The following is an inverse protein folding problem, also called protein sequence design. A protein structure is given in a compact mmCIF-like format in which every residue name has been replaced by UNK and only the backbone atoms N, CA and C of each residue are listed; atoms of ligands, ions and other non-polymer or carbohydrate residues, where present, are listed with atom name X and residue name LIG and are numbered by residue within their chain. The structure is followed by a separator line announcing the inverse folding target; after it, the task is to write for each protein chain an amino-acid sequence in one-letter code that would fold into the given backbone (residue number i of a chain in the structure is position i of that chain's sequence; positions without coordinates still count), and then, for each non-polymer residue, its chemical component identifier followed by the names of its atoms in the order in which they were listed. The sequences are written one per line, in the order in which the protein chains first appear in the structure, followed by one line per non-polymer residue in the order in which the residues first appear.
data_IF_132467777594
#
_entry.id   IF_132467777594
#
_cell.length_a   1.000
_cell.length_b   1.000
_cell.length_c   1.000
_cell.angle_alpha   90.00
_cell.angle_beta   90.00
_cell.angle_gamma   90.00
#
_symmetry.space_group_name_H-M   'P 1'
#
loop_
_entity.id
_entity.type
_entity.pdbx_description
1 polymer ?
#
# COMPACT_ATOMS: atom_id res chain seq x y z
N UNK A 1 4.96 -74.91 5.27
CA UNK A 1 3.95 -73.63 5.43
C UNK A 1 4.81 -72.31 5.38
N UNK A 2 4.96 -71.55 3.96
CA UNK A 2 5.58 -70.59 4.13
C UNK A 2 4.81 -69.43 4.48
N UNK A 3 5.44 -68.83 5.31
CA UNK A 3 4.73 -67.34 5.86
C UNK A 3 5.08 -66.33 5.06
N UNK A 4 4.01 -65.69 4.28
CA UNK A 4 4.54 -64.25 3.15
C UNK A 4 4.20 -63.23 4.41
N UNK A 5 5.63 -62.51 4.65
CA UNK A 5 5.45 -60.96 4.89
C UNK A 5 4.35 -59.94 4.16
N UNK A 6 3.82 -59.24 4.61
CA UNK A 6 2.98 -58.31 3.85
C UNK A 6 4.30 -56.83 4.03
N UNK A 7 4.91 -57.02 2.66
CA UNK A 7 5.39 -55.61 2.81
C UNK A 7 4.67 -54.07 2.96
N UNK A 8 4.99 -53.51 3.95
CA UNK A 8 4.64 -52.25 3.97
C UNK A 8 4.48 -50.71 3.14
N UNK A 9 3.41 -51.07 2.57
CA UNK A 9 3.33 -50.06 1.78
C UNK A 9 4.07 -47.98 2.42
N UNK A 10 4.81 -47.79 1.90
CA UNK A 10 5.03 -46.31 2.50
C UNK A 10 3.70 -45.32 2.62
N UNK A 11 3.48 -45.25 3.40
CA UNK A 11 2.46 -43.54 3.68
C UNK A 11 2.89 -42.75 2.98
N UNK A 12 2.01 -42.34 2.02
CA UNK A 12 1.85 -41.43 0.66
C UNK A 12 1.04 -39.89 2.36
N UNK A 13 1.89 -39.33 2.86
CA UNK A 13 1.55 -38.34 3.34
C UNK A 13 1.39 -37.12 2.23
N UNK A 14 0.41 -36.97 1.37
CA UNK A 14 0.13 -36.11 0.89
C UNK A 14 0.32 -34.91 2.08
N UNK A 15 1.19 -34.35 1.27
CA UNK A 15 1.98 -32.75 1.71
C UNK A 15 0.86 -32.23 1.45
N UNK A 16 -0.10 -31.67 2.38
CA UNK A 16 -1.08 -30.57 2.06
C UNK A 16 -0.46 -29.31 1.84
N UNK A 17 -0.51 -28.96 -0.23
CA UNK A 17 -0.08 -27.54 -0.18
C UNK A 17 -0.73 -26.50 0.39
N UNK A 18 -0.12 -25.53 1.69
CA UNK A 18 -0.23 -24.89 1.81
C UNK A 18 -0.76 -23.42 1.24
N UNK A 19 -1.72 -22.82 0.97
CA UNK A 19 -1.95 -21.98 0.54
C UNK A 19 -1.81 -20.38 0.81
N UNK A 20 -0.67 -19.25 0.49
CA UNK A 20 -0.76 -18.19 0.86
C UNK A 20 -1.73 -17.18 1.27
N UNK A 21 -1.87 -16.84 2.60
CA UNK A 21 -3.09 -16.03 2.86
C UNK A 21 -2.97 -14.57 2.88
N UNK A 22 -2.15 -14.48 2.18
CA UNK A 22 -1.77 -12.51 2.01
C UNK A 22 -0.55 -12.14 1.95
N UNK A 23 0.11 -12.39 1.10
CA UNK A 23 1.67 -12.22 0.90
C UNK A 23 2.60 -12.23 1.61
N UNK A 24 2.40 -12.90 2.71
CA UNK A 24 3.50 -13.18 3.96
C UNK A 24 4.78 -13.91 3.22
N UNK A 25 4.20 -15.03 2.49
CA UNK A 25 5.59 -15.94 2.06
C UNK A 25 5.97 -15.40 0.72
N UNK A 26 5.41 -15.22 -0.33
CA UNK A 26 6.06 -14.15 -1.69
C UNK A 26 5.81 -13.17 -1.83
N UNK A 27 6.09 -12.04 -1.88
CA UNK A 27 6.40 -10.60 -2.37
C UNK A 27 6.04 -10.47 -3.88
N UNK A 28 5.49 -9.90 -3.74
CA UNK A 28 4.95 -9.43 -5.16
C UNK A 28 5.53 -8.09 -5.45
N UNK A 29 6.32 -7.81 -6.60
CA UNK A 29 7.32 -6.14 -6.46
C UNK A 29 7.15 -5.88 -7.49
N UNK A 30 7.05 -4.26 -8.01
CA UNK A 30 6.92 -4.21 -9.76
C UNK A 30 8.88 -3.53 -9.33
N UNK A 31 9.16 -4.17 -10.42
CA UNK A 31 10.92 -3.35 -10.62
C UNK A 31 10.50 -1.97 -11.68
N UNK A 32 11.29 -2.27 -12.78
CA UNK A 32 11.34 -1.18 -14.06
C UNK A 32 9.89 -1.41 -14.81
N UNK A 33 9.92 -0.12 -14.71
CA UNK A 33 8.76 -0.20 -15.40
C UNK A 33 8.04 1.36 -16.35
N UNK A 34 7.29 1.25 -17.39
CA UNK A 34 7.27 2.64 -17.99
C UNK A 34 5.99 2.02 -18.58
N UNK A 35 5.60 3.40 -19.34
CA UNK A 35 4.17 2.34 -20.58
C UNK A 35 4.15 1.60 -21.57
N UNK A 36 5.78 0.99 -22.07
CA UNK A 36 5.73 -0.26 -22.78
C UNK A 36 6.00 -1.41 -21.85
N UNK A 37 6.31 -1.69 -20.95
CA UNK A 37 7.19 -2.39 -20.35
C UNK A 37 6.69 -2.34 -18.87
N UNK A 38 6.67 -3.46 -18.05
CA UNK A 38 7.00 -3.87 -16.33
C UNK A 38 7.65 -4.78 -16.13
N UNK A 39 8.73 -4.91 -15.23
CA UNK A 39 9.37 -6.52 -14.86
C UNK A 39 8.46 -6.04 -13.70
N UNK A 40 8.05 -7.57 -13.16
CA UNK A 40 7.42 -7.58 -11.47
C UNK A 40 8.06 -9.04 -11.22
N UNK A 41 8.43 -8.66 -10.17
CA UNK A 41 9.39 -9.86 -9.41
C UNK A 41 8.59 -10.46 -8.55
N UNK A 42 8.36 -12.15 -8.40
CA UNK A 42 8.05 -12.82 -6.77
C UNK A 42 9.45 -13.10 -6.27
N UNK A 43 9.12 -12.84 -4.75
CA UNK A 43 10.72 -13.17 -3.91
C UNK A 43 9.44 -13.93 -3.17
N UNK A 44 10.87 -15.17 -2.51
CA UNK A 44 10.26 -15.91 -1.32
C UNK A 44 10.78 -15.22 -0.10
N UNK A 45 10.06 -14.98 0.93
CA UNK A 45 10.32 -14.73 2.07
C UNK A 45 11.01 -15.64 2.72
N UNK A 46 12.42 -15.18 3.19
CA UNK A 46 13.22 -16.38 3.96
C UNK A 46 12.10 -16.91 5.35
N UNK A 47 12.15 -18.20 5.58
CA UNK A 47 11.61 -18.68 6.89
C UNK A 47 12.41 -19.76 7.25
N UNK A 48 12.20 -19.76 8.68
CA UNK A 48 12.83 -21.30 9.18
C UNK A 48 12.40 -22.69 8.85
N UNK A 49 11.05 -22.65 8.35
CA UNK A 49 10.48 -23.71 7.80
C UNK A 49 11.09 -24.38 6.62
N UNK A 50 11.84 -23.21 5.59
CA UNK A 50 12.27 -23.79 4.30
C UNK A 50 13.62 -24.08 4.41
N UNK A 51 14.20 -23.61 5.70
CA UNK A 51 15.82 -23.51 6.11
C UNK A 51 15.84 -25.59 5.82
N UNK A 52 16.58 -26.12 5.17
CA UNK A 52 17.49 -26.95 4.61
C UNK A 52 16.83 -27.95 3.62
N UNK A 53 15.64 -27.03 2.60
CA UNK A 53 14.69 -27.66 1.80
C UNK A 53 15.65 -28.01 0.85
N UNK A 54 16.72 -27.37 0.58
CA UNK A 54 17.63 -27.47 -1.18
C UNK A 54 17.78 -26.24 -1.77
N UNK A 55 17.60 -27.00 -2.72
CA UNK A 55 17.41 -25.24 -4.19
C UNK A 55 16.04 -25.33 -4.26
N UNK A 56 15.62 -24.08 -3.85
CA UNK A 56 14.53 -23.77 -4.47
C UNK A 56 14.07 -23.06 -5.38
N UNK A 57 12.78 -23.00 -6.13
CA UNK A 57 12.54 -22.58 -7.25
C UNK A 57 11.28 -21.80 -7.32
N UNK A 58 10.42 -20.92 -7.97
CA UNK A 58 9.44 -19.78 -8.24
C UNK A 58 9.19 -19.97 -9.45
N UNK A 59 7.99 -21.21 -9.92
CA UNK A 59 7.47 -21.58 -11.07
C UNK A 59 6.35 -20.46 -11.11
N UNK A 60 5.16 -20.98 -12.38
CA UNK A 60 3.62 -20.43 -12.79
C UNK A 60 3.57 -19.21 -13.58
N UNK A 61 2.51 -18.84 -13.46
CA UNK A 61 2.11 -17.89 -14.57
C UNK A 61 1.70 -16.48 -13.48
N UNK A 62 1.43 -15.52 -14.41
CA UNK A 62 1.20 -13.87 -14.19
C UNK A 62 0.09 -13.97 -15.32
N UNK A 63 -1.32 -13.42 -15.01
CA UNK A 63 -2.47 -13.57 -16.14
C UNK A 63 -3.25 -12.25 -15.45
N UNK A 64 -3.47 -11.58 -16.71
CA UNK A 64 -4.13 -9.74 -16.79
C UNK A 64 -3.70 -9.54 -17.40
N UNK A 65 -4.21 -7.64 -17.70
CA UNK A 65 -4.72 -7.43 -16.92
C UNK A 65 -6.57 -7.83 -16.11
N UNK A 66 -7.21 -7.76 -15.66
CA UNK A 66 -8.54 -8.06 -15.42
C UNK A 66 -8.85 -6.63 -14.27
N UNK A 67 -10.05 -6.37 -15.13
CA UNK A 67 -11.19 -5.18 -14.22
C UNK A 67 -12.70 -5.29 -14.33
N UNK A 68 -12.78 -4.72 -13.75
CA UNK A 68 -14.60 -4.88 -13.43
C UNK A 68 -14.96 -3.82 -13.78
N UNK A 69 -14.30 -2.78 -14.24
CA UNK A 69 -15.09 -1.50 -14.46
C UNK A 69 -15.15 -1.41 -16.43
N UNK A 70 -13.79 -2.31 -16.64
CA UNK A 70 -13.47 -2.33 -18.22
C UNK A 70 -13.59 -3.43 -18.58
N UNK A 71 -13.98 -3.54 -19.95
CA UNK A 71 -13.25 -4.71 -20.88
C UNK A 71 -11.67 -4.86 -21.16
N UNK A 72 -10.83 -6.35 -20.65
CA UNK A 72 -9.58 -5.88 -20.95
C UNK A 72 -9.54 -7.57 -21.84
N UNK A 73 -8.48 -7.04 -22.32
CA UNK A 73 -7.84 -8.58 -22.91
C UNK A 73 -6.56 -9.14 -22.18
N UNK A 74 -6.67 -10.36 -20.98
CA UNK A 74 -6.15 -10.52 -20.73
C UNK A 74 -4.59 -11.90 -21.29
N UNK A 75 -3.35 -11.18 -21.19
CA UNK A 75 -2.32 -11.84 -21.40
C UNK A 75 -1.79 -12.81 -20.19
N UNK A 76 -1.50 -14.04 -20.45
CA UNK A 76 -0.46 -15.04 -20.07
C UNK A 76 1.24 -15.03 -19.47
N UNK A 77 1.40 -14.34 -19.11
CA UNK A 77 3.06 -14.52 -18.93
C UNK A 77 3.49 -15.42 -17.50
N UNK A 78 4.55 -16.26 -17.90
CA UNK A 78 5.15 -17.13 -17.21
C UNK A 78 6.66 -16.67 -16.19
N UNK A 79 6.54 -16.89 -15.17
CA UNK A 79 8.05 -16.85 -14.63
C UNK A 79 8.96 -17.19 -14.58
N UNK A 80 10.29 -16.55 -14.54
CA UNK A 80 11.74 -17.40 -15.03
C UNK A 80 12.63 -16.75 -13.82
N UNK A 81 13.09 -18.04 -13.48
CA UNK A 81 13.98 -17.89 -12.57
C UNK A 81 14.86 -16.54 -13.16
N UNK A 82 14.95 -15.95 -11.55
CA UNK A 82 15.68 -14.68 -11.65
C UNK A 82 16.80 -14.19 -10.16
N UNK A 83 16.92 -15.98 -10.06
CA UNK A 83 17.83 -15.78 -8.50
C UNK A 83 19.13 -15.06 -8.78
N UNK A 84 18.88 -14.61 -7.45
CA UNK A 84 20.38 -13.65 -7.14
C UNK A 84 21.02 -13.67 -5.88
N UNK A 85 21.96 -14.54 -5.50
CA UNK A 85 22.49 -14.86 -4.80
C UNK A 85 21.77 -16.14 -3.50
N UNK A 86 21.75 -15.91 -2.34
CA UNK A 86 20.95 -16.59 -1.54
C UNK A 86 19.10 -16.21 -1.39
N UNK A 87 18.72 -15.08 -2.64
CA UNK A 87 17.70 -14.75 -2.72
C UNK A 87 16.76 -15.69 -3.74
N UNK A 88 15.94 -16.69 -3.45
CA UNK A 88 14.87 -17.17 -4.27
C UNK A 88 13.86 -16.39 -4.87
N UNK A 89 14.29 -16.00 -6.56
CA UNK A 89 13.28 -15.04 -7.09
C UNK A 89 13.02 -15.07 -8.15
N UNK A 90 12.18 -15.09 -8.78
CA UNK A 90 11.34 -14.90 -10.13
C UNK A 90 11.04 -14.20 -11.11
N UNK A 91 10.76 -14.22 -12.10
CA UNK A 91 10.67 -12.41 -13.02
C UNK A 91 9.61 -12.99 -14.08
N UNK A 92 8.57 -11.97 -14.05
CA UNK A 92 7.73 -11.96 -15.23
C UNK A 92 7.89 -10.36 -15.96
N UNK A 93 7.86 -10.55 -17.06
CA UNK A 93 8.27 -9.15 -17.72
C UNK A 93 6.76 -9.22 -18.86
N UNK A 94 5.96 -7.76 -18.33
CA UNK A 94 4.71 -7.44 -19.25
C UNK A 94 4.98 -6.72 -20.33
N UNK A 95 4.46 -6.87 -21.56
CA UNK A 95 4.50 -5.87 -22.52
C UNK A 95 2.71 -4.86 -22.48
N UNK A 96 3.18 -3.97 -22.54
CA UNK A 96 2.18 -2.99 -22.81
C UNK A 96 1.08 -2.84 -21.32
N UNK A 97 2.31 -2.98 -20.02
CA UNK A 97 1.39 -3.31 -19.20
C UNK A 97 -0.09 -2.09 -18.49
N UNK A 98 -1.17 -2.61 -18.06
CA UNK A 98 -1.93 -2.19 -17.30
C UNK A 98 -1.55 -1.79 -15.93
N UNK A 99 -1.56 -0.71 -15.50
CA UNK A 99 -1.74 -0.20 -14.25
C UNK A 99 -2.86 -0.01 -13.65
N UNK A 100 -2.70 -0.11 -11.98
CA UNK A 100 -3.96 0.22 -11.05
C UNK A 100 -3.76 1.50 -11.04
N UNK A 101 -5.24 1.72 -10.91
CA UNK A 101 -5.53 3.38 -10.73
C UNK A 101 -6.73 3.25 -9.77
N UNK A 102 -7.40 4.17 -9.17
CA UNK A 102 -8.69 4.39 -8.61
C UNK A 102 -10.02 3.84 -10.01
N UNK A 103 -9.73 4.81 -11.10
CA UNK A 103 -10.65 4.49 -12.41
C UNK A 103 -10.73 3.21 -12.90
N UNK A 104 -9.11 2.87 -13.23
CA UNK A 104 -9.22 2.08 -13.73
C UNK A 104 -8.47 0.61 -13.02
N UNK A 105 -8.81 -0.29 -11.89
CA UNK A 105 -8.71 -1.03 -11.03
C UNK A 105 -7.99 -2.28 -11.45
N UNK A 106 -7.15 -2.52 -12.41
CA UNK A 106 -6.60 -3.03 -13.36
C UNK A 106 -5.71 -4.42 -12.01
N UNK A 107 -6.05 -5.59 -12.04
CA UNK A 107 -5.66 -6.67 -11.32
C UNK A 107 -5.16 -7.85 -12.51
N UNK A 108 -4.06 -8.24 -11.77
CA UNK A 108 -3.27 -9.47 -12.45
C UNK A 108 -3.42 -10.58 -11.03
N UNK A 109 -3.81 -11.76 -11.97
CA UNK A 109 -3.95 -13.05 -11.48
C UNK A 109 -2.99 -14.00 -11.23
N UNK A 110 -2.05 -14.14 -10.16
CA UNK A 110 -0.94 -14.50 -9.52
C UNK A 110 -0.69 -15.99 -9.07
N UNK A 111 -0.02 -16.64 -9.77
CA UNK A 111 -0.44 -18.31 -9.29
C UNK A 111 1.09 -19.04 -9.36
N UNK A 112 1.67 -19.15 -8.63
CA UNK A 112 2.63 -18.81 -7.98
C UNK A 112 3.10 -20.83 -7.45
N UNK A 113 4.24 -21.54 -7.45
CA UNK A 113 4.60 -22.72 -6.82
C UNK A 113 5.80 -22.33 -6.67
N UNK A 114 6.33 -22.65 -4.91
CA UNK A 114 7.41 -22.61 -4.43
C UNK A 114 7.86 -24.07 -4.71
N UNK A 115 8.87 -24.56 -5.04
CA UNK A 115 9.38 -25.51 -5.99
C UNK A 115 10.95 -25.94 -4.89
N UNK A 116 11.46 -27.40 -4.62
CA UNK A 116 12.14 -27.54 -3.40
C UNK A 116 12.58 -29.26 -4.49
N UNK A 117 13.85 -29.33 -5.35
CA UNK A 117 14.01 -30.53 -6.30
C UNK A 117 12.94 -31.28 -6.55
N UNK A 118 12.10 -30.38 -7.31
CA UNK A 118 11.41 -31.06 -7.68
C UNK A 118 9.70 -31.26 -7.36
N UNK A 119 9.86 -30.80 -6.35
CA UNK A 119 8.44 -31.29 -5.05
C UNK A 119 7.69 -29.79 -4.69
N UNK A 120 6.42 -29.52 -5.59
CA UNK A 120 6.04 -28.46 -4.87
C UNK A 120 5.47 -28.40 -2.82
N UNK A 121 6.16 -26.97 -2.33
CA UNK A 121 5.91 -27.25 -1.09
C UNK A 121 4.68 -26.39 -0.28
N UNK A 122 4.62 -25.12 -1.41
CA UNK A 122 3.72 -23.77 -1.01
C UNK A 122 3.14 -23.28 -2.77
N UNK A 123 2.07 -22.72 -3.06
CA UNK A 123 1.28 -22.66 -3.93
C UNK A 123 0.69 -20.98 -3.05
N UNK A 124 1.21 -20.57 -4.24
CA UNK A 124 0.85 -18.63 -3.95
C UNK A 124 -0.42 -18.37 -4.98
N UNK A 125 -1.64 -18.08 -4.78
CA UNK A 125 -2.72 -17.58 -5.62
C UNK A 125 -3.08 -16.70 -5.28
N UNK A 126 -3.01 -15.34 -5.73
CA UNK A 126 -3.59 -14.39 -5.50
C UNK A 126 -3.79 -13.51 -6.68
N UNK A 127 -5.24 -11.95 -6.53
CA UNK A 127 -4.71 -10.87 -7.10
C UNK A 127 -3.83 -9.85 -7.10
N UNK A 128 -3.13 -9.34 -7.79
CA UNK A 128 -2.39 -8.42 -7.41
C UNK A 128 -2.29 -6.92 -8.54
N UNK A 129 -2.05 -6.14 -8.05
CA UNK A 129 -2.18 -4.59 -9.09
C UNK A 129 -0.76 -3.83 -9.19
N UNK A 130 -0.28 -3.91 -10.43
CA UNK A 130 0.74 -2.41 -10.73
C UNK A 130 0.40 -1.16 -10.51
N UNK A 131 1.01 -0.55 -9.68
CA UNK A 131 0.68 0.53 -9.27
C UNK A 131 2.27 1.69 -9.33
N UNK A 132 1.90 2.79 -10.61
CA UNK A 132 3.31 3.61 -10.58
C UNK A 132 3.08 4.57 -9.84
N UNK A 133 2.45 4.46 -8.07
CA UNK A 133 2.79 5.75 -7.25
C UNK A 133 4.15 6.30 -6.62
N UNK A 134 4.20 7.80 -6.66
CA UNK A 134 5.12 7.99 -5.98
C UNK A 134 5.36 9.43 -5.89
N UNK A 135 6.38 10.15 -5.52
CA UNK A 135 6.65 11.84 -5.46
C UNK A 135 7.79 12.48 -6.52
N UNK A 136 7.00 13.67 -6.74
CA UNK A 136 7.95 14.53 -7.75
C UNK A 136 8.34 15.73 -7.25
N UNK A 137 9.21 16.31 -6.71
CA UNK A 137 9.18 17.24 -5.98
C UNK A 137 7.93 17.29 -4.33
N UNK A 138 7.04 18.33 -4.55
CA UNK A 138 5.86 18.81 -3.35
C UNK A 138 5.18 17.92 -3.64
N UNK A 139 4.67 17.01 -5.00
CA UNK A 139 3.45 16.93 -5.59
C UNK A 139 3.64 15.23 -5.08
N UNK A 140 2.17 14.29 -5.64
CA UNK A 140 2.27 12.77 -5.38
C UNK A 140 1.63 12.74 -6.76
N UNK A 141 2.21 11.57 -7.55
CA UNK A 141 1.88 11.08 -8.67
C UNK A 141 1.74 9.94 -8.96
N UNK A 142 0.69 10.00 -9.71
CA UNK A 142 -0.25 8.24 -9.88
C UNK A 142 -0.14 8.34 -11.69
N UNK A 143 0.43 7.38 -11.88
CA UNK A 143 0.37 6.73 -13.30
C UNK A 143 0.61 8.07 -14.25
N UNK A 144 1.76 8.75 -14.10
CA UNK A 144 2.66 9.85 -14.44
C UNK A 144 1.64 10.95 -14.22
N UNK A 145 0.66 11.42 -13.98
CA UNK A 145 -0.06 12.41 -13.71
C UNK A 145 0.09 13.02 -11.80
N UNK A 146 0.24 14.08 -11.91
CA UNK A 146 -0.37 14.59 -10.28
C UNK A 146 -1.74 14.62 -9.68
N UNK A 147 -1.15 13.42 -8.99
CA UNK A 147 -2.62 13.48 -8.19
C UNK A 147 -2.65 13.94 -6.45
N UNK A 148 -4.05 14.25 -6.34
CA UNK A 148 -4.10 15.03 -5.03
C UNK A 148 -5.10 14.30 -4.22
N UNK A 149 -4.67 13.90 -3.46
CA UNK A 149 -5.35 12.55 -2.36
C UNK A 149 -6.61 13.30 -1.70
N UNK A 150 -7.84 12.85 -1.63
CA UNK A 150 -8.77 13.58 -1.08
C UNK A 150 -9.20 12.18 -0.40
N UNK A 151 -9.60 12.26 1.08
CA UNK A 151 -9.87 10.84 1.83
C UNK A 151 -10.73 11.23 2.87
N UNK A 152 -11.54 10.63 3.79
CA UNK A 152 -12.24 10.35 4.48
C UNK A 152 -12.14 9.44 5.93
N UNK A 153 -11.90 9.41 7.05
CA UNK A 153 -12.05 8.55 7.84
C UNK A 153 -13.47 7.81 8.17
N UNK A 154 -13.14 6.26 8.12
CA UNK A 154 -14.36 4.30 8.17
C UNK A 154 -14.50 4.61 9.37
N UNK A 155 -14.20 5.17 10.18
CA UNK A 155 -14.30 4.50 11.58
C UNK A 155 -15.72 4.45 12.34
N UNK A 156 -16.00 5.68 11.94
CA UNK A 156 -17.26 5.44 12.63
C UNK A 156 -18.45 4.53 11.21
N UNK A 157 -17.89 4.17 10.11
CA UNK A 157 -18.59 3.15 9.70
C UNK A 157 -18.50 1.16 9.82
N UNK A 158 -17.29 1.26 10.60
CA UNK A 158 -16.69 -0.17 11.25
C UNK A 158 -17.64 -0.54 11.88
N UNK A 159 -18.82 -0.31 11.95
CA UNK A 159 -19.91 -1.38 12.91
C UNK A 159 -19.98 -2.76 13.25
N UNK A 160 -19.24 -3.19 14.33
CA UNK A 160 -19.58 -4.85 13.56
C UNK A 160 -18.25 -5.15 13.51
N UNK A 161 -16.79 -4.66 13.25
CA UNK A 161 -15.91 -5.05 12.90
C UNK A 161 -15.92 -5.15 10.95
N UNK A 162 -16.76 -5.49 10.06
CA UNK A 162 -17.02 -5.40 8.93
C UNK A 162 -17.10 -4.12 8.49
N UNK A 163 -16.69 -3.57 7.50
CA UNK A 163 -17.02 -2.42 6.59
C UNK A 163 -17.88 -3.05 5.17
N UNK A 164 -19.49 -2.42 5.77
CA UNK A 164 -20.09 -2.98 4.32
C UNK A 164 -20.17 -2.27 2.90
N UNK A 165 -19.93 -3.30 2.08
CA UNK A 165 -19.53 -2.95 0.95
C UNK A 165 -19.75 -1.67 0.00
N UNK A 166 -20.84 -1.58 0.44
CA UNK A 166 -21.47 0.12 0.10
C UNK A 166 -20.62 1.04 0.36
N UNK A 167 -20.24 1.25 1.65
CA UNK A 167 -19.07 2.39 1.86
C UNK A 167 -18.09 2.56 0.91
N UNK A 168 -17.04 1.18 0.40
CA UNK A 168 -16.39 1.64 -0.59
C UNK A 168 -16.93 1.85 -2.21
N UNK A 169 -18.18 2.04 -2.49
CA UNK A 169 -18.51 2.07 -3.76
C UNK A 169 -19.17 3.57 -3.41
N UNK A 170 -19.56 4.21 -2.35
CA UNK A 170 -19.67 5.78 -2.15
C UNK A 170 -18.65 6.00 -1.84
N UNK A 171 -17.42 5.38 -1.76
CA UNK A 171 -15.82 6.39 -1.99
C UNK A 171 -15.58 6.53 -3.37
N UNK A 172 -16.04 5.30 -4.00
CA UNK A 172 -15.68 5.21 -5.45
C UNK A 172 -16.27 6.17 -6.13
N UNK A 173 -17.76 6.55 -6.26
CA UNK A 173 -18.34 7.44 -6.85
C UNK A 173 -17.48 8.41 -6.74
N UNK A 174 -17.73 8.91 -4.99
CA UNK A 174 -16.63 10.51 -4.74
C UNK A 174 -15.33 10.66 -5.17
N UNK A 175 -14.57 9.93 -5.43
CA UNK A 175 -13.62 10.13 -5.75
C UNK A 175 -12.30 10.04 -4.67
N UNK A 176 -12.96 9.43 -3.88
CA UNK A 176 -12.07 9.40 -2.22
C UNK A 176 -11.48 8.48 -1.70
N UNK A 177 -10.64 8.78 -0.97
CA UNK A 177 -9.68 7.46 -0.12
C UNK A 177 -10.41 7.50 1.29
N UNK A 178 -10.42 6.09 1.86
CA UNK A 178 -10.90 5.74 3.49
C UNK A 178 -9.37 5.73 3.62
N UNK A 179 -9.80 6.47 4.65
CA UNK A 179 -8.63 6.56 5.81
C UNK A 179 -8.95 5.14 7.07
N UNK A 180 -8.31 4.84 7.30
CA UNK A 180 -8.32 3.32 8.28
C UNK A 180 -7.03 2.92 9.15
N UNK A 181 -7.37 2.64 10.48
CA UNK A 181 -6.83 2.06 10.98
C UNK A 181 -6.47 0.26 11.16
N UNK A 182 -5.71 0.23 10.94
CA UNK A 182 -5.01 -1.10 10.73
C UNK A 182 -6.22 -2.44 10.15
N UNK A 183 -6.07 -1.69 8.47
CA UNK A 183 -6.95 -2.06 7.22
C UNK A 183 -6.52 -3.55 7.35
N UNK A 184 -7.69 -4.49 7.48
CA UNK A 184 -7.75 -6.01 7.26
C UNK A 184 -7.57 -6.27 5.66
N UNK A 185 -7.17 -7.68 5.48
CA UNK A 185 -6.79 -8.05 4.02
C UNK A 185 -7.98 -8.19 3.45
N UNK A 186 -9.19 -8.33 3.99
CA UNK A 186 -10.87 -8.46 3.00
C UNK A 186 -10.77 -7.39 2.96
N UNK A 187 -10.52 -6.26 3.20
CA UNK A 187 -10.93 -4.94 3.10
C UNK A 187 -9.51 -4.10 1.81
N UNK A 188 -8.90 -4.38 2.30
CA UNK A 188 -7.56 -4.31 0.97
C UNK A 188 -8.38 -5.18 -0.33
N UNK A 189 -8.39 -6.60 -0.27
CA UNK A 189 -8.83 -6.90 -1.23
C UNK A 189 -10.07 -6.37 -2.05
N UNK A 190 -11.33 -5.93 -0.84
CA UNK A 190 -12.23 -5.53 -1.57
C UNK A 190 -12.18 -4.04 -2.52
N UNK A 191 -11.04 -3.40 -1.98
CA UNK A 191 -10.84 -1.79 -2.07
C UNK A 191 -9.78 -2.02 -3.78
N UNK A 192 -8.94 -2.41 -3.31
CA UNK A 192 -8.16 -3.18 -4.85
C UNK A 192 -9.40 -3.56 -5.94
N UNK A 193 -10.18 -4.17 -5.88
CA UNK A 193 -11.20 -4.42 -6.73
C UNK A 193 -12.02 -3.55 -7.44
N UNK A 194 -12.55 -2.30 -6.25
CA UNK A 194 -13.28 -1.31 -6.33
C UNK A 194 -12.56 -0.16 -7.22
N UNK A 195 -11.23 0.04 -6.83
CA UNK A 195 -10.29 1.04 -6.98
C UNK A 195 -10.67 2.26 -5.92
N UNK A 196 -10.70 2.12 -5.11
CA UNK A 196 -10.84 2.63 -3.58
C UNK A 196 -9.12 2.72 -2.95
N UNK A 197 -8.43 4.10 -3.33
CA UNK A 197 -7.40 4.75 -2.37
C UNK A 197 -7.56 4.21 -0.93
N UNK A 198 -6.68 3.89 -0.35
CA UNK A 198 -6.82 3.75 1.44
C UNK A 198 -5.65 4.26 1.79
N UNK A 199 -5.19 5.28 2.78
CA UNK A 199 -4.63 5.90 3.64
C UNK A 199 -4.84 4.75 5.19
N UNK A 200 -4.02 4.27 5.36
CA UNK A 200 -3.45 3.28 6.50
C UNK A 200 -2.95 3.78 7.59
N UNK A 201 -3.65 3.93 8.98
CA UNK A 201 -3.20 4.63 10.01
C UNK A 201 -2.12 3.83 10.87
N UNK A 202 -1.09 3.53 11.06
CA UNK A 202 -0.33 2.22 11.24
C UNK A 202 -0.52 2.56 12.85
N UNK A 203 -1.75 2.30 13.63
CA UNK A 203 -2.06 2.02 14.92
C UNK A 203 -3.25 1.04 14.74
N UNK A 204 -2.90 -0.02 15.84
CA UNK A 204 -4.13 -1.30 16.69
C UNK A 204 -5.73 -0.68 16.27
N UNK A 205 -6.44 -1.50 16.53
CA UNK A 205 -8.13 -1.28 16.97
C UNK A 205 -7.95 -0.12 18.11
N UNK A 206 -7.59 -0.58 19.06
CA UNK A 206 -7.19 -0.01 20.85
C UNK A 206 -6.81 1.43 20.26
N UNK A 207 -5.87 2.20 19.13
CA UNK A 207 -4.95 3.29 19.10
C UNK A 207 -4.05 3.20 19.64
N UNK A 208 -3.32 2.35 19.59
CA UNK A 208 -1.84 1.63 20.49
C UNK A 208 -0.81 1.54 19.19
N UNK A 209 0.14 2.01 19.46
CA UNK A 209 0.97 2.14 18.13
C UNK A 209 1.77 0.50 17.98
N UNK A 210 2.37 0.23 16.79
CA UNK A 210 2.63 -1.23 17.00
C UNK A 210 4.48 -1.32 17.38
N UNK A 211 4.67 -2.21 17.99
CA UNK A 211 6.38 -2.19 17.96
C UNK A 211 6.82 -2.65 16.55
N UNK A 212 8.11 -1.92 16.31
CA UNK A 212 8.85 -1.79 14.78
C UNK A 212 8.91 -3.15 14.04
N UNK A 213 8.93 -4.30 14.54
CA UNK A 213 8.97 -5.42 13.95
C UNK A 213 7.77 -5.73 13.14
N UNK A 214 6.55 -5.72 14.27
CA UNK A 214 5.04 -5.99 13.82
C UNK A 214 4.30 -4.86 12.74
N UNK A 215 4.85 -3.50 12.82
CA UNK A 215 4.77 -2.35 12.12
C UNK A 215 5.48 -2.51 10.88
N UNK A 216 6.88 -3.12 10.97
CA UNK A 216 7.15 -3.45 9.47
C UNK A 216 6.31 -4.41 8.63
N UNK A 217 5.96 -6.10 9.07
CA UNK A 217 5.29 -7.00 8.86
C UNK A 217 3.73 -6.26 7.85
N UNK A 218 3.31 -5.25 9.24
CA UNK A 218 1.77 -4.80 8.52
C UNK A 218 2.52 -4.21 7.08
N UNK A 219 3.33 -3.52 7.47
CA UNK A 219 3.82 -1.88 5.85
C UNK A 219 3.97 -3.63 5.03
N UNK A 220 4.84 -3.86 4.84
CA UNK A 220 5.04 -5.18 3.91
C UNK A 220 3.28 -5.78 3.25
N UNK A 221 2.79 -6.54 4.30
CA UNK A 221 1.74 -6.86 3.65
C UNK A 221 0.41 -6.09 3.18
N UNK A 222 0.39 -4.75 3.59
CA UNK A 222 -0.25 -3.83 2.87
C UNK A 222 0.21 -3.33 1.99
N UNK A 223 1.71 -3.34 1.51
CA UNK A 223 2.46 -2.68 0.03
C UNK A 223 2.04 -3.80 -1.06
N UNK A 224 1.56 -5.13 -0.79
CA UNK A 224 0.86 -6.49 -1.16
C UNK A 224 -0.57 -5.92 -1.99
N UNK A 225 -0.86 -4.56 -1.44
CA UNK A 225 -2.14 -4.21 -2.26
C UNK A 225 -2.24 -2.97 -2.74
N UNK A 226 -2.24 -2.87 -4.32
CA UNK A 226 -2.87 -1.75 -4.91
C UNK A 226 -3.23 -0.51 -4.51
N UNK A 227 -4.48 -0.81 -3.69
CA UNK A 227 -5.14 0.21 -2.97
C UNK A 227 -4.79 0.66 -1.82
N UNK A 228 -3.97 0.26 -0.81
CA UNK A 228 -3.20 1.00 -0.27
C UNK A 228 -1.87 1.42 -0.78
N UNK A 229 -2.11 3.46 -0.89
CA UNK A 229 -1.99 4.32 -1.35
C UNK A 229 -0.60 4.90 -0.06
N UNK A 230 -1.05 4.80 1.16
CA UNK A 230 -0.48 5.95 1.82
C UNK A 230 -0.49 5.20 3.78
N UNK A 231 0.73 4.98 3.90
CA UNK A 231 0.97 4.48 5.74
C UNK A 231 1.31 5.81 6.61
N UNK A 232 0.06 6.32 7.14
CA UNK A 232 0.40 7.13 8.00
C UNK A 232 1.04 6.58 9.45
N UNK A 233 2.50 7.21 9.38
CA UNK A 233 3.23 6.80 10.80
C UNK A 233 2.61 8.22 11.92
N UNK A 234 2.15 7.58 13.21
CA UNK A 234 1.76 8.42 14.28
C UNK A 234 2.41 8.83 14.66
N UNK A 235 2.30 10.18 15.57
CA UNK A 235 3.28 11.08 16.32
C UNK A 235 4.12 10.53 16.82
N UNK A 236 3.00 9.93 18.01
CA UNK A 236 3.53 8.62 19.22
C UNK A 236 4.20 7.75 18.55
N UNK A 237 4.71 7.28 17.57
CA UNK A 237 5.96 6.59 17.08
C UNK A 237 6.51 7.28 17.67
N UNK A 238 7.54 8.76 17.31
CA UNK A 238 8.48 9.03 17.61
C UNK A 238 9.76 8.79 16.10
N UNK A 239 10.37 10.34 16.42
CA UNK A 239 11.37 9.95 15.16
C UNK A 239 12.41 9.20 14.80
N UNK A 240 12.81 8.75 16.30
CA UNK A 240 13.73 7.09 16.10
C UNK A 240 13.38 6.03 15.62
N UNK A 241 12.23 5.72 16.20
CA UNK A 241 11.00 4.61 15.57
C UNK A 241 10.74 4.56 14.40
N UNK A 242 10.31 5.92 13.60
CA UNK A 242 10.27 6.32 12.43
C UNK A 242 11.21 5.69 11.04
N UNK A 243 12.61 6.25 11.50
CA UNK A 243 13.80 6.31 10.97
C UNK A 243 14.25 4.60 11.27
N UNK A 244 13.71 4.16 11.92
CA UNK A 244 14.01 2.33 11.40
C UNK A 244 13.06 2.07 10.66
N UNK A 245 11.92 1.91 11.22
CA UNK A 245 10.67 1.42 10.38
C UNK A 245 10.98 1.67 8.71
N UNK A 246 11.15 2.99 8.70
CA UNK A 246 11.27 3.45 7.32
C UNK A 246 12.45 2.77 6.87
N UNK A 247 13.65 2.13 7.37
CA UNK A 247 14.68 1.43 6.87
C UNK A 247 14.67 0.32 6.95
N UNK A 248 13.75 -0.36 7.77
CA UNK A 248 13.37 -1.68 7.50
C UNK A 248 12.39 -2.25 6.38
N UNK A 249 11.58 -1.36 5.75
CA UNK A 249 10.59 -1.66 5.40
C UNK A 249 10.90 -0.99 3.74
N UNK A 250 12.31 -0.12 3.23
CA UNK A 250 12.59 0.06 2.12
C UNK A 250 12.28 -0.89 1.07
N UNK A 251 12.86 -2.00 1.24
CA UNK A 251 13.14 -2.92 -0.18
C UNK A 251 11.53 -4.26 0.27
N UNK A 252 10.85 -3.76 0.76
CA UNK A 252 9.35 -4.13 0.94
C UNK A 252 8.25 -3.34 0.68
N UNK A 253 7.84 -1.99 0.85
CA UNK A 253 7.27 -1.53 0.73
C UNK A 253 6.62 -0.90 -0.79
N UNK A 254 7.64 -1.53 -1.73
CA UNK A 254 7.58 -1.10 -3.23
C UNK A 254 7.13 0.37 -3.34
N UNK A 255 6.20 0.29 -4.32
CA UNK A 255 5.27 2.15 -4.47
C UNK A 255 4.39 2.67 -3.21
N UNK A 256 4.48 2.01 -1.75
CA UNK A 256 3.70 2.33 -1.33
C UNK A 256 4.22 3.81 -0.32
N UNK A 257 3.81 4.81 -0.25
CA UNK A 257 3.82 5.88 0.76
C UNK A 257 3.83 6.31 2.17
N UNK A 258 5.40 6.45 2.65
CA UNK A 258 5.23 6.49 3.99
C UNK A 258 4.95 7.82 4.38
N UNK A 259 3.97 8.73 5.21
CA UNK A 259 3.43 9.87 5.79
C UNK A 259 3.81 10.22 7.29
N UNK A 260 4.29 11.13 7.60
CA UNK A 260 4.77 11.25 8.95
C UNK A 260 3.70 12.06 9.25
N UNK A 261 3.23 11.88 10.38
CA UNK A 261 1.85 12.96 11.12
C UNK A 261 2.65 13.64 11.76
N UNK A 262 2.44 14.77 11.63
CA UNK A 262 2.65 16.19 12.38
C UNK A 262 1.32 17.23 12.63
N UNK A 263 1.97 17.40 14.12
CA UNK A 263 0.89 19.13 14.06
C UNK A 263 0.89 20.39 13.82
N UNK A 264 0.08 20.30 12.54
CA UNK A 264 -0.01 21.86 11.87
C UNK A 264 0.01 22.72 12.72
N UNK A 265 -0.40 22.70 14.32
CA UNK A 265 -0.69 23.59 14.89
C UNK A 265 1.11 24.26 15.65
N UNK A 266 2.16 23.29 15.18
CA UNK A 266 3.59 23.45 15.57
C UNK A 266 4.28 24.05 13.86
N UNK A 267 5.27 24.69 14.05
CA UNK A 267 5.99 24.46 13.25
C UNK A 267 6.21 23.38 12.57
N UNK A 268 7.01 23.22 11.00
CA UNK A 268 6.79 22.31 10.35
C UNK A 268 8.36 21.62 10.67
N UNK A 269 8.33 20.50 10.64
CA UNK A 269 10.07 19.65 11.55
C UNK A 269 10.90 20.02 10.42
N UNK A 270 12.26 20.64 10.72
CA UNK A 270 12.90 20.75 10.01
C UNK A 270 13.73 19.33 9.36
N UNK A 271 13.96 18.49 9.79
CA UNK A 271 15.23 17.23 9.99
C UNK A 271 13.72 15.88 9.47
N UNK A 272 13.83 15.65 8.41
CA UNK A 272 13.45 14.34 8.20
C UNK A 272 13.96 12.96 7.93
N UNK A 273 13.11 11.76 8.64
CA UNK A 273 13.48 10.56 8.50
C UNK A 273 13.59 9.62 7.11
N UNK A 274 15.28 9.28 6.67
CA UNK A 274 15.38 9.20 5.22
C UNK A 274 14.31 7.90 5.42
N UNK A 275 13.53 8.09 3.98
CA UNK A 275 12.50 7.23 3.57
C UNK A 275 10.60 7.55 3.91
N UNK A 276 10.80 8.74 4.54
CA UNK A 276 9.64 8.93 4.18
C UNK A 276 9.16 10.51 3.34
N UNK A 277 8.02 9.60 2.63
CA UNK A 277 7.49 10.47 1.93
C UNK A 277 7.43 12.02 1.25
N UNK A 278 6.44 11.73 2.76
CA UNK A 278 5.20 13.00 2.85
C UNK A 278 5.30 13.21 4.38
N UNK A 279 4.58 14.44 4.63
CA UNK A 279 4.00 15.18 6.07
C UNK A 279 2.89 14.75 6.14
N UNK A 280 1.68 14.51 7.25
CA UNK A 280 0.43 14.67 7.09
C UNK A 280 0.47 15.49 8.05
N UNK A 281 -0.02 16.92 8.05
CA UNK A 281 -0.31 17.51 9.05
C UNK A 281 -1.28 17.71 9.26
N UNK A 282 -1.88 17.63 10.71
CA UNK A 282 -3.31 17.38 11.28
C UNK A 282 -3.29 18.46 11.97
N UNK A 283 -4.69 18.85 12.02
CA UNK A 283 -5.17 20.01 12.57
C UNK A 283 -7.00 19.99 13.22
N UNK A 284 -7.07 20.35 14.28
CA UNK A 284 -8.51 20.45 15.00
C UNK A 284 -9.40 21.68 13.54
N UNK A 285 -10.68 21.13 14.20
CA UNK A 285 -11.30 21.40 13.27
C UNK A 285 -11.92 23.05 12.99
N UNK A 286 -11.61 24.07 13.65
CA UNK A 286 -11.01 25.35 13.51
C UNK A 286 -10.03 26.02 13.97
N UNK A 287 -9.29 25.35 13.74
CA UNK A 287 -7.92 25.52 13.43
C UNK A 287 -6.93 25.68 12.29
N UNK A 288 -6.12 26.76 11.97
CA UNK A 288 -5.73 26.56 10.84
C UNK A 288 -4.05 26.51 11.38
N UNK A 289 -2.68 26.19 10.06
CA UNK A 289 -1.92 25.88 9.91
C UNK A 289 -1.11 27.05 10.93
N UNK A 290 0.17 26.70 11.77
CA UNK A 290 1.14 27.98 12.16
C UNK A 290 1.71 28.51 11.46
N UNK A 291 1.76 29.84 11.22
CA UNK A 291 2.23 30.34 10.18
C UNK A 291 3.82 30.31 9.61
N UNK A 292 4.27 29.45 10.31
CA UNK A 292 5.64 28.68 9.51
C UNK A 292 5.14 27.65 8.54
N UNK A 293 4.22 27.23 8.55
CA UNK A 293 3.94 26.03 7.25
C UNK A 293 3.66 27.39 6.20
N UNK A 294 3.51 28.77 6.13
CA UNK A 294 3.76 29.48 4.38
C UNK A 294 5.33 29.14 3.90
N UNK A 295 6.43 28.93 4.67
CA UNK A 295 7.37 28.42 4.09
C UNK A 295 7.37 26.90 3.39
N UNK A 296 8.10 27.36 1.94
CA UNK A 296 8.09 26.16 1.47
C UNK A 296 8.21 24.67 1.82
N UNK A 297 7.44 23.49 2.32
CA UNK A 297 8.64 22.20 2.89
C UNK A 297 9.25 21.69 1.34
N UNK A 298 9.85 20.92 2.12
CA UNK A 298 10.77 20.43 1.41
C UNK A 298 10.09 18.71 0.49
N UNK A 299 9.24 18.54 1.15
CA UNK A 299 8.68 17.33 0.59
C UNK A 299 6.96 17.51 0.49
N UNK A 300 5.91 16.57 -0.24
CA UNK A 300 4.49 16.58 -0.18
C UNK A 300 3.70 16.62 1.23
N UNK A 301 2.95 17.84 1.52
CA UNK A 301 2.36 17.97 2.42
C UNK A 301 0.99 17.39 2.30
N UNK A 302 0.48 16.68 2.85
CA UNK A 302 -1.31 16.20 3.32
C UNK A 302 -1.86 16.82 4.26
N UNK A 303 -2.62 17.80 3.92
CA UNK A 303 -3.70 18.43 5.35
C UNK A 303 -4.49 17.24 6.04
N UNK A 304 -4.60 16.97 6.59
CA UNK A 304 -5.64 16.51 7.83
C UNK A 304 -6.30 17.12 9.02
N UNK A 305 -7.87 17.45 8.79
CA UNK A 305 -8.63 17.72 9.37
C UNK A 305 -9.36 17.03 10.48
N UNK A 306 -9.58 16.83 11.72
CA UNK A 306 -10.03 16.09 12.69
C UNK A 306 -10.86 16.78 13.55
N UNK A 307 -12.43 15.87 13.20
CA UNK A 307 -13.69 16.45 14.56
C UNK A 307 -14.65 17.90 13.11
N UNK A 308 -15.20 16.90 12.43
CA UNK A 308 -16.16 17.51 11.82
C UNK A 308 -16.43 17.21 10.20
N UNK A 309 -16.56 16.44 9.75
CA UNK A 309 -17.10 16.24 8.39
C UNK A 309 -18.55 16.10 8.31
N UNK A 310 -19.47 17.15 8.58
CA UNK A 310 -20.48 17.85 8.28
C UNK A 310 -21.02 17.96 6.67
N UNK A 311 -21.12 16.92 5.97
CA UNK A 311 -21.49 16.68 4.79
C UNK A 311 -20.61 15.48 3.98
N UNK A 312 -20.46 15.19 2.54
CA UNK A 312 -20.46 13.68 1.89
C UNK A 312 -18.60 14.12 2.09
N UNK A 313 -17.52 12.91 1.71
CA UNK A 313 -16.19 13.07 1.82
C UNK A 313 -15.52 13.82 1.42
N UNK A 314 -15.83 14.20 -0.20
CA UNK A 314 -15.40 14.70 -1.27
C UNK A 314 -15.91 16.19 -0.79
N UNK A 315 -17.39 16.78 -0.18
CA UNK A 315 -17.24 18.33 0.42
C UNK A 315 -16.64 18.55 1.40
N UNK A 316 -16.11 17.66 2.88
CA UNK A 316 -15.38 18.66 3.40
C UNK A 316 -13.72 18.12 2.97
N UNK A 317 -13.42 17.23 1.88
CA UNK A 317 -11.91 17.73 1.56
C UNK A 317 -12.13 19.05 0.94
N UNK A 318 -13.17 19.09 -0.35
CA UNK A 318 -13.11 20.18 -0.49
C UNK A 318 -13.07 21.82 -0.02
N UNK A 319 -13.83 21.64 1.09
CA UNK A 319 -13.96 22.95 2.08
C UNK A 319 -12.91 23.00 3.08
N UNK A 320 -11.59 22.07 3.23
CA UNK A 320 -10.65 22.23 3.82
C UNK A 320 -9.72 22.92 2.30
N UNK A 321 -9.85 22.11 1.35
CA UNK A 321 -8.69 22.90 0.50
C UNK A 321 -9.61 24.17 0.19
N UNK A 322 -10.40 25.13 0.12
CA UNK A 322 -10.89 26.17 0.17
C UNK A 322 -10.25 27.04 1.27
N UNK A 323 -10.72 26.44 2.44
CA UNK A 323 -9.72 27.05 3.61
C UNK A 323 -8.28 27.60 3.96
N UNK A 324 -7.49 26.33 3.22
CA UNK A 324 -6.38 26.43 3.29
C UNK A 324 -5.34 27.51 2.02
N UNK A 325 -6.29 27.53 1.11
CA UNK A 325 -5.86 28.43 -0.01
C UNK A 325 -6.11 29.88 0.87
N UNK A 326 -7.36 30.21 1.44
CA UNK A 326 -8.05 31.19 1.67
C UNK A 326 -7.04 31.50 2.97
N UNK A 327 -6.11 30.74 3.94
CA UNK A 327 -4.81 30.95 4.61
C UNK A 327 -3.76 31.14 3.85
N UNK A 328 -3.47 30.86 2.60
CA UNK A 328 -2.50 31.06 1.58
C UNK A 328 -2.16 32.40 1.25
N UNK A 329 -3.25 32.43 0.85
CA UNK A 329 -3.58 34.25 0.21
C UNK A 329 -3.45 34.92 1.00
N UNK A 330 -3.74 34.92 2.22
CA UNK A 330 -3.91 36.02 2.59
C UNK A 330 -2.25 36.26 3.18
N UNK A 331 -0.84 35.09 3.01
CA UNK A 331 0.14 35.54 3.16
C UNK A 331 1.04 36.22 1.68
N UNK A 332 0.30 36.25 0.77
CA UNK A 332 0.96 37.03 -0.64
C UNK A 332 0.71 38.16 -0.54
N UNK A 333 -0.30 38.98 -0.25
CA UNK A 333 -0.26 40.11 -0.06
C UNK A 333 1.02 40.91 0.82
N UNK A 334 1.12 40.09 1.28
CA UNK A 334 2.47 40.44 2.22
C UNK A 334 3.87 40.80 2.01
N UNK A 335 3.82 39.54 1.61
CA UNK A 335 5.43 39.08 0.81
C UNK A 335 5.60 38.88 -0.51
N UNK A 336 4.67 39.11 -1.67
CA UNK A 336 5.20 38.65 -2.65
C UNK A 336 4.87 36.75 -2.81
N UNK A 337 4.71 36.24 -2.52
CA UNK A 337 5.38 35.22 -2.41
C UNK A 337 3.96 34.14 -2.90
N UNK A 338 3.84 33.03 -3.40
CA UNK A 338 3.07 32.20 -4.50
C UNK A 338 2.85 30.86 -3.48
N UNK A 339 1.89 30.79 -3.16
CA UNK A 339 1.60 29.88 -2.08
C UNK A 339 1.73 28.46 -2.55
N UNK A 340 2.43 27.77 -1.96
CA UNK A 340 2.69 26.06 -2.34
C UNK A 340 1.36 25.75 -2.40
N UNK A 341 1.20 24.65 -2.90
CA UNK A 341 -0.24 23.41 -2.79
C UNK A 341 -0.07 22.03 -2.12
N UNK A 342 -1.00 21.87 -1.43
CA UNK A 342 -1.02 20.61 -0.35
C UNK A 342 -1.12 19.54 -1.39
N UNK A 343 -0.47 18.08 -1.15
CA UNK A 343 -0.35 16.94 -1.62
C UNK A 343 -2.25 16.76 -1.87
N UNK A 344 -2.55 16.74 -0.94
CA UNK A 344 -4.21 16.04 -0.20
C UNK A 344 -4.67 16.90 0.92
N UNK A 345 -5.88 16.33 0.67
CA UNK A 345 -6.81 16.67 1.83
C UNK A 345 -7.46 15.66 2.36
N UNK A 346 -7.67 15.31 3.67
CA UNK A 346 -8.23 14.50 4.29
C UNK A 346 -9.08 14.93 5.73
N UNK A 347 -10.40 14.07 5.76
CA UNK A 347 -11.12 14.75 7.37
C UNK A 347 -11.56 13.65 7.74
N UNK A 348 -11.50 13.85 9.12
CA UNK A 348 -12.24 12.44 10.38
C UNK A 348 -13.22 13.68 11.06
#
# INVERSE_FOLDING_TARGET
MSGQHPAAQPNRQQLAIAFDDGGREVLVLLGRCDEMRAEVYARLVARPSLAGAGRLSLVGTLVGPRCGTATTLPITVRWIDAAAGASVMARAVLTEPSYWTPELPNLYDVDLQVIAEDRPLLRVARAVGLRRLGVRGRSLWLEGRRWVLRGTSLEGEIAGGALEPHHLAALHEQQTAGLVCDPDPALCAAADRLGVALAAILLDQARQVFAVPVAAERITAWAQHPSVALVILPRQLGMPQATELAAAVRHTKGTLLLGLEVDAGEPPPTNLPAGIDCLVAVMATDRLPHDAWRAVPPVPVLAWRQGGAAGGARTGCDALQAALAGWGMKAVNKAGQIPWDWAGYLVS
#
